data_IF_524839536443
#
_entry.id   IF_524839536443
#
_cell.length_a   1.000
_cell.length_b   1.000
_cell.length_c   1.000
_cell.angle_alpha   90.00
_cell.angle_beta   90.00
_cell.angle_gamma   90.00
#
_symmetry.space_group_name_H-M   'P 1'
#
loop_
_entity.id
_entity.type
_entity.pdbx_description
1 polymer ?
#
# COMPACT_ATOMS: atom_id res chain seq x y z
N UNK A 1 10.95 47.95 -33.59
CA UNK A 1 10.67 47.05 -34.82
C UNK A 1 11.03 45.65 -34.69
N UNK A 2 10.39 44.98 -34.20
CA UNK A 2 11.13 43.13 -34.37
C UNK A 2 11.42 42.40 -35.84
N UNK A 3 12.68 42.12 -36.07
CA UNK A 3 12.56 41.51 -37.08
C UNK A 3 11.72 39.89 -37.32
N UNK A 4 10.95 40.16 -38.99
CA UNK A 4 10.31 39.36 -39.10
C UNK A 4 11.39 37.84 -39.74
N UNK A 5 11.33 36.90 -38.88
CA UNK A 5 11.84 35.96 -39.48
C UNK A 5 11.73 35.04 -40.47
N UNK A 6 12.09 35.41 -41.47
CA UNK A 6 12.18 34.52 -42.87
C UNK A 6 12.05 32.82 -42.46
N UNK A 7 11.71 31.81 -42.44
CA UNK A 7 11.04 30.63 -42.55
C UNK A 7 11.33 29.85 -43.87
N UNK A 8 12.63 29.99 -44.05
CA UNK A 8 12.89 28.62 -45.43
C UNK A 8 12.44 27.49 -44.76
N UNK A 9 11.76 26.49 -45.36
CA UNK A 9 11.49 25.13 -44.70
C UNK A 9 12.07 24.43 -45.38
N UNK A 10 12.81 24.68 -46.62
CA UNK A 10 13.39 24.17 -47.78
C UNK A 10 15.07 23.67 -47.70
N UNK A 11 15.40 24.29 -46.84
CA UNK A 11 16.69 24.31 -46.64
C UNK A 11 17.14 23.28 -46.57
N UNK A 12 18.50 22.40 -47.04
CA UNK A 12 19.10 21.10 -47.10
C UNK A 12 20.59 21.37 -45.66
N UNK A 13 20.15 20.70 -44.68
CA UNK A 13 21.01 20.84 -43.58
C UNK A 13 21.48 19.00 -43.33
N UNK A 14 22.78 18.77 -43.74
CA UNK A 14 23.62 17.65 -43.31
C UNK A 14 23.75 17.58 -42.08
N UNK A 15 23.08 16.74 -41.18
CA UNK A 15 23.47 16.62 -39.64
C UNK A 15 22.34 15.08 -39.50
N UNK A 16 24.16 14.42 -38.65
CA UNK A 16 23.23 13.45 -37.83
C UNK A 16 22.39 13.73 -36.78
N UNK A 17 21.90 11.95 -36.46
CA UNK A 17 20.79 12.02 -35.10
C UNK A 17 21.21 12.76 -33.71
N UNK A 18 22.22 12.43 -34.00
CA UNK A 18 23.13 12.61 -33.06
C UNK A 18 23.45 14.05 -32.27
N UNK A 19 23.41 14.78 -33.77
CA UNK A 19 24.01 16.12 -33.79
C UNK A 19 22.79 17.19 -33.34
N UNK A 20 21.43 16.48 -33.64
CA UNK A 20 20.37 16.95 -33.60
C UNK A 20 19.85 16.68 -31.98
N UNK A 21 20.40 15.97 -31.17
CA UNK A 21 19.90 16.15 -29.90
C UNK A 21 20.51 16.63 -29.13
N UNK A 22 20.24 17.73 -28.15
CA UNK A 22 21.18 18.44 -27.25
C UNK A 22 21.79 17.48 -26.30
N UNK A 23 23.18 17.52 -26.12
CA UNK A 23 23.76 16.92 -24.96
C UNK A 23 23.17 16.58 -23.56
N UNK A 24 22.78 17.97 -23.04
CA UNK A 24 22.42 17.88 -21.77
C UNK A 24 20.56 16.88 -21.87
N UNK A 25 20.00 16.68 -23.23
CA UNK A 25 18.43 16.31 -23.09
C UNK A 25 18.71 15.17 -21.75
N UNK A 26 17.21 14.86 -21.71
CA UNK A 26 16.68 14.04 -20.27
C UNK A 26 17.00 12.32 -21.00
N UNK A 27 16.89 12.15 -21.81
CA UNK A 27 17.18 11.20 -22.85
C UNK A 27 18.53 10.62 -22.45
N UNK A 28 19.23 11.25 -23.41
CA UNK A 28 21.31 11.20 -22.64
C UNK A 28 21.24 10.79 -21.53
N UNK A 29 20.81 11.63 -20.50
CA UNK A 29 20.98 11.27 -19.05
C UNK A 29 20.45 10.11 -18.67
N UNK A 30 19.29 9.51 -19.44
CA UNK A 30 18.67 8.29 -19.13
C UNK A 30 19.22 7.32 -19.80
N UNK A 31 20.08 7.34 -21.13
CA UNK A 31 20.67 6.26 -21.52
C UNK A 31 21.91 5.92 -21.25
N UNK A 32 22.77 6.76 -20.27
CA UNK A 32 24.19 7.42 -19.90
C UNK A 32 23.72 6.09 -18.34
N UNK A 33 22.82 6.42 -17.81
CA UNK A 33 22.54 6.02 -16.20
C UNK A 33 22.35 4.57 -16.08
N UNK A 34 21.48 3.77 -17.30
CA UNK A 34 20.56 2.70 -16.95
C UNK A 34 21.41 2.11 -18.12
N UNK A 35 21.35 1.07 -17.95
CA UNK A 35 21.89 0.40 -19.18
C UNK A 35 20.54 -0.91 -18.94
N UNK A 36 19.97 -0.93 -19.72
CA UNK A 36 18.93 -2.13 -20.09
C UNK A 36 18.68 -3.36 -20.68
N UNK A 37 20.42 -3.37 -21.20
CA UNK A 37 20.64 -5.12 -22.10
C UNK A 37 20.39 -6.03 -21.30
N UNK A 38 20.30 -5.85 -20.10
CA UNK A 38 20.06 -7.81 -19.04
C UNK A 38 18.29 -7.88 -19.39
N UNK A 39 17.60 -7.19 -20.13
CA UNK A 39 16.70 -7.45 -20.60
C UNK A 39 16.52 -8.46 -21.37
N UNK A 40 17.16 -8.16 -22.41
CA UNK A 40 17.56 -9.69 -23.56
C UNK A 40 17.32 -10.89 -22.87
N UNK A 41 18.48 -11.25 -21.70
CA UNK A 41 18.59 -12.45 -21.14
C UNK A 41 17.60 -12.35 -20.09
N UNK A 42 16.67 -11.65 -19.85
CA UNK A 42 15.34 -11.89 -18.78
C UNK A 42 13.84 -12.49 -19.57
N UNK A 43 14.02 -11.93 -20.92
CA UNK A 43 13.40 -12.32 -21.91
C UNK A 43 13.93 -13.46 -22.98
N UNK A 44 14.77 -14.10 -22.87
CA UNK A 44 15.27 -15.07 -23.86
C UNK A 44 14.08 -15.94 -24.39
N UNK A 45 13.70 -16.47 -23.17
CA UNK A 45 12.89 -18.03 -23.07
C UNK A 45 11.40 -17.72 -23.84
N UNK A 46 11.09 -16.26 -23.79
CA UNK A 46 9.88 -16.25 -24.50
C UNK A 46 9.80 -15.96 -25.47
N UNK A 47 11.11 -15.65 -26.35
CA UNK A 47 11.10 -15.20 -27.77
C UNK A 47 11.42 -16.55 -28.43
N UNK A 48 11.12 -16.97 -29.68
CA UNK A 48 11.16 -18.46 -30.72
C UNK A 48 12.07 -18.05 -31.41
N UNK A 49 13.41 -18.85 -31.56
CA UNK A 49 14.37 -18.74 -32.63
C UNK A 49 13.76 -18.45 -34.32
N UNK A 50 12.36 -18.70 -34.44
CA UNK A 50 12.29 -19.14 -35.79
C UNK A 50 10.26 -18.00 -35.89
N UNK A 51 10.44 -17.62 -37.20
CA UNK A 51 8.90 -16.98 -37.39
C UNK A 51 9.67 -15.50 -37.44
N UNK A 52 8.45 -14.59 -37.50
CA UNK A 52 8.55 -13.45 -37.98
C UNK A 52 9.60 -12.61 -37.23
N UNK A 53 10.73 -11.80 -37.57
CA UNK A 53 11.41 -10.99 -36.55
C UNK A 53 10.19 -10.16 -35.99
N UNK A 54 10.79 -9.78 -34.58
CA UNK A 54 10.08 -9.64 -33.58
C UNK A 54 10.58 -7.97 -33.43
N UNK A 55 9.93 -6.95 -32.69
CA UNK A 55 10.68 -5.94 -32.35
C UNK A 55 11.18 -5.79 -30.81
N UNK A 56 12.33 -6.03 -31.18
CA UNK A 56 13.51 -5.84 -29.64
C UNK A 56 12.82 -5.12 -28.44
N UNK A 57 12.91 -6.13 -27.60
CA UNK A 57 12.45 -5.96 -26.11
C UNK A 57 12.76 -4.71 -25.09
N UNK A 58 14.49 -4.55 -25.69
CA UNK A 58 14.56 -3.23 -25.24
C UNK A 58 14.18 -2.03 -26.03
N UNK A 59 13.70 -1.98 -27.13
CA UNK A 59 12.85 -0.89 -27.57
C UNK A 59 11.16 -0.53 -27.08
N UNK A 60 10.36 -1.79 -26.78
CA UNK A 60 9.29 -1.87 -26.51
C UNK A 60 9.36 -0.96 -25.00
N UNK A 61 10.52 -1.84 -23.99
CA UNK A 61 10.07 -1.14 -22.89
C UNK A 61 10.54 0.86 -23.12
N UNK A 62 11.50 1.03 -23.91
CA UNK A 62 12.32 2.47 -23.94
C UNK A 62 11.06 3.18 -24.10
N UNK A 63 10.17 2.54 -25.33
CA UNK A 63 8.68 3.62 -25.70
C UNK A 63 7.90 3.66 -24.28
N UNK A 64 7.64 2.66 -23.50
CA UNK A 64 6.56 2.76 -22.33
C UNK A 64 7.54 3.73 -21.83
N UNK A 65 8.64 3.87 -21.28
CA UNK A 65 9.53 4.36 -20.39
C UNK A 65 9.49 6.25 -21.11
N UNK A 66 9.56 6.45 -22.34
CA UNK A 66 8.75 8.01 -22.91
C UNK A 66 7.91 8.11 -22.48
N UNK A 67 6.95 7.16 -22.57
CA UNK A 67 5.27 7.67 -22.26
C UNK A 67 5.20 8.12 -21.08
N UNK A 68 5.56 7.44 -19.92
CA UNK A 68 5.80 7.61 -18.68
C UNK A 68 6.65 9.03 -18.40
N UNK A 69 7.85 8.96 -18.30
CA UNK A 69 8.61 10.04 -18.08
C UNK A 69 8.26 11.52 -18.87
N UNK A 70 7.29 11.68 -20.10
CA UNK A 70 7.28 12.64 -20.23
C UNK A 70 5.73 13.30 -20.52
N UNK A 71 4.86 12.14 -19.50
CA UNK A 71 3.66 12.19 -19.29
C UNK A 71 2.33 12.20 -20.41
N UNK A 72 3.06 11.29 -21.53
CA UNK A 72 1.97 11.05 -22.41
C UNK A 72 0.74 10.53 -22.33
N UNK A 73 -0.19 10.74 -22.77
CA UNK A 73 -1.15 10.07 -22.15
C UNK A 73 -1.78 8.52 -22.60
N UNK A 74 -1.30 8.21 -23.83
CA UNK A 74 -1.88 7.20 -24.59
C UNK A 74 -0.40 6.58 -25.14
N UNK A 75 -0.45 4.97 -25.73
CA UNK A 75 0.99 4.49 -26.41
C UNK A 75 0.83 5.01 -27.90
N UNK A 76 -1.05 5.24 -28.34
CA UNK A 76 -1.37 5.97 -29.78
C UNK A 76 -0.63 7.25 -29.50
N UNK A 77 -0.62 8.05 -28.88
CA UNK A 77 0.13 9.31 -28.67
C UNK A 77 1.69 9.55 -28.98
N UNK A 78 2.31 8.25 -27.58
CA UNK A 78 3.46 8.23 -27.60
C UNK A 78 4.48 7.94 -29.10
N UNK A 79 3.80 7.30 -29.73
CA UNK A 79 4.13 6.54 -31.35
C UNK A 79 4.08 7.75 -32.05
N UNK A 80 3.08 8.67 -31.71
CA UNK A 80 3.00 9.95 -32.97
C UNK A 80 3.75 10.95 -32.21
N UNK A 81 4.06 11.23 -31.52
CA UNK A 81 5.75 12.45 -30.67
C UNK A 81 6.80 11.38 -31.26
N UNK A 82 6.97 10.37 -31.00
CA UNK A 82 8.39 9.74 -31.58
C UNK A 82 8.43 9.95 -32.68
N UNK A 83 7.35 9.59 -34.13
CA UNK A 83 7.44 10.05 -35.07
C UNK A 83 8.13 10.83 -35.30
N UNK A 84 8.20 12.05 -34.81
CA UNK A 84 7.90 13.73 -34.47
C UNK A 84 9.56 14.25 -34.27
N UNK A 85 9.74 13.20 -32.85
CA UNK A 85 10.99 13.89 -32.21
C UNK A 85 12.31 12.95 -32.15
N UNK A 86 12.84 14.08 -32.37
CA UNK A 86 14.08 12.74 -33.04
C UNK A 86 15.03 12.75 -31.65
N UNK A 87 14.72 13.24 -30.60
CA UNK A 87 15.70 12.88 -29.16
C UNK A 87 14.84 11.77 -28.59
N UNK A 88 13.17 11.34 -28.84
CA UNK A 88 13.38 9.89 -28.71
C UNK A 88 13.19 9.04 -29.84
N UNK A 89 13.12 9.20 -31.07
CA UNK A 89 13.96 8.26 -32.11
C UNK A 89 15.70 8.01 -31.71
N UNK A 90 16.23 9.04 -31.61
CA UNK A 90 17.43 8.79 -30.76
C UNK A 90 17.88 7.88 -29.49
N UNK A 91 16.78 8.05 -28.87
CA UNK A 91 17.06 7.09 -27.29
C UNK A 91 16.47 5.49 -27.84
N UNK A 92 15.68 5.58 -28.77
CA UNK A 92 15.07 4.23 -29.53
C UNK A 92 16.58 3.69 -30.57
N UNK A 93 17.14 4.28 -30.75
CA UNK A 93 18.11 4.13 -31.60
C UNK A 93 17.51 3.72 -33.12
N UNK A 94 16.39 4.82 -33.25
CA UNK A 94 15.16 4.30 -34.87
C UNK A 94 16.33 6.04 -35.58
N UNK A 95 15.76 5.23 -36.67
CA UNK A 95 16.52 6.46 -38.25
C UNK A 95 15.28 7.24 -38.20
N UNK A 96 15.86 8.59 -38.51
CA UNK A 96 14.70 9.78 -39.14
C UNK A 96 13.78 9.20 -40.12
N UNK A 97 13.69 7.81 -40.87
CA UNK A 97 12.50 7.61 -41.84
C UNK A 97 12.14 5.71 -41.49
N UNK A 98 12.48 5.74 -40.54
CA UNK A 98 12.69 4.06 -40.04
C UNK A 98 11.16 4.02 -39.23
N UNK A 99 10.11 3.18 -39.56
CA UNK A 99 8.85 2.86 -39.13
C UNK A 99 9.18 2.30 -38.00
N UNK A 100 8.19 2.96 -36.91
CA UNK A 100 7.56 2.59 -35.93
C UNK A 100 6.44 1.60 -35.53
N UNK A 101 6.82 0.86 -34.63
CA UNK A 101 5.50 -0.65 -34.20
C UNK A 101 4.44 0.07 -34.13
N UNK A 102 3.28 -1.01 -34.78
CA UNK A 102 1.95 -0.13 -34.54
C UNK A 102 1.41 0.10 -33.02
N UNK A 103 1.03 0.78 -32.80
CA UNK A 103 0.61 0.96 -30.91
C UNK A 103 -0.28 0.09 -29.95
N UNK A 104 -0.77 -0.84 -30.83
CA UNK A 104 -1.12 -2.13 -30.07
C UNK A 104 0.32 -2.60 -29.97
N UNK A 105 1.30 -3.36 -30.41
CA UNK A 105 2.33 -4.30 -30.88
C UNK A 105 2.65 -4.53 -29.40
N UNK A 106 3.00 -2.99 -28.09
CA UNK A 106 2.92 -3.18 -26.93
C UNK A 106 2.17 -4.04 -26.03
N UNK A 107 0.60 -3.86 -26.46
CA UNK A 107 -0.37 -4.57 -25.24
C UNK A 107 -0.07 -6.00 -25.79
N UNK A 108 0.11 -6.56 -27.47
CA UNK A 108 0.34 -7.81 -27.52
C UNK A 108 1.34 -8.52 -26.85
N UNK A 109 2.34 -8.15 -27.32
CA UNK A 109 3.89 -8.28 -26.55
C UNK A 109 3.81 -8.47 -24.90
N UNK A 110 3.00 -7.84 -24.34
CA UNK A 110 2.59 -7.83 -22.84
C UNK A 110 1.53 -9.00 -22.71
N UNK A 111 0.55 -9.31 -22.93
CA UNK A 111 -0.37 -10.19 -22.87
C UNK A 111 -0.13 -11.94 -23.52
N UNK A 112 1.02 -12.04 -24.21
CA UNK A 112 1.30 -13.28 -24.83
C UNK A 112 2.52 -13.79 -24.23
N UNK A 113 3.36 -12.58 -23.41
CA UNK A 113 5.10 -12.97 -23.12
C UNK A 113 5.58 -12.36 -21.58
N UNK A 114 5.13 -11.27 -21.65
CA UNK A 114 5.29 -10.33 -20.18
C UNK A 114 4.57 -10.88 -19.27
N UNK A 115 3.43 -10.57 -19.33
CA UNK A 115 2.57 -10.21 -18.29
C UNK A 115 2.82 -11.47 -16.95
N UNK A 116 2.96 -12.90 -17.36
CA UNK A 116 3.45 -14.22 -16.67
C UNK A 116 4.65 -13.91 -15.94
N UNK A 117 5.82 -12.77 -16.32
CA UNK A 117 6.57 -12.82 -16.22
C UNK A 117 7.18 -11.47 -15.32
N UNK A 118 8.35 -12.00 -14.34
CA UNK A 118 8.96 -11.02 -13.22
C UNK A 118 9.43 -9.75 -13.80
N UNK A 119 9.50 -9.60 -15.22
CA UNK A 119 10.13 -8.99 -15.90
C UNK A 119 10.40 -7.19 -15.43
N UNK A 120 8.84 -6.39 -15.17
CA UNK A 120 8.87 -5.26 -14.15
C UNK A 120 9.20 -5.24 -12.92
N UNK A 121 9.32 -6.21 -12.43
CA UNK A 121 10.04 -6.11 -10.90
C UNK A 121 11.52 -6.45 -10.94
N UNK A 122 11.96 -6.79 -12.08
CA UNK A 122 13.51 -6.75 -12.23
C UNK A 122 13.83 -5.45 -12.83
N UNK A 123 13.34 -4.81 -13.76
CA UNK A 123 13.78 -3.77 -14.18
C UNK A 123 13.04 -2.70 -13.50
N UNK A 124 12.16 -2.37 -11.96
CA UNK A 124 12.43 -1.68 -10.87
C UNK A 124 13.90 -2.23 -10.14
N UNK A 125 14.11 -3.34 -9.89
CA UNK A 125 14.63 -3.53 -8.50
C UNK A 125 16.59 -3.51 -9.40
N UNK A 126 16.28 -3.45 -10.87
CA UNK A 126 17.93 -2.64 -11.37
C UNK A 126 17.86 -1.20 -11.19
N UNK A 127 16.72 -0.81 -11.42
CA UNK A 127 16.80 0.92 -11.49
C UNK A 127 17.02 1.62 -10.05
N UNK A 128 16.46 0.63 -9.51
CA UNK A 128 16.69 0.91 -7.70
C UNK A 128 18.19 0.51 -7.12
N UNK A 129 18.50 -0.36 -7.34
CA UNK A 129 20.21 -0.77 -7.12
C UNK A 129 20.63 0.30 -8.16
N UNK A 130 20.83 0.74 -9.01
CA UNK A 130 21.14 1.95 -9.44
C UNK A 130 21.63 3.48 -8.44
N UNK A 131 20.30 3.71 -8.21
CA UNK A 131 19.76 4.98 -7.30
C UNK A 131 20.51 4.92 -6.11
N UNK A 132 20.79 3.48 -5.59
CA UNK A 132 21.33 2.53 -4.09
C UNK A 132 23.12 2.99 -4.59
N UNK A 133 23.21 3.19 -5.72
CA UNK A 133 24.95 3.56 -5.39
C UNK A 133 25.49 4.84 -5.81
N UNK A 134 24.81 5.49 -5.87
CA UNK A 134 24.62 7.08 -5.77
C UNK A 134 24.40 7.29 -4.00
N UNK A 135 24.04 6.66 -3.24
CA UNK A 135 23.58 7.01 -2.26
C UNK A 135 22.28 7.86 -1.51
N UNK A 136 21.61 7.83 -2.60
CA UNK A 136 20.08 8.78 -2.81
C UNK A 136 19.10 7.86 -1.95
N UNK A 137 18.93 6.41 -1.50
CA UNK A 137 18.34 5.65 -0.64
C UNK A 137 18.50 6.04 0.62
N UNK A 138 17.98 6.02 1.67
CA UNK A 138 17.80 5.89 3.61
C UNK A 138 16.44 4.71 3.61
N UNK A 139 16.56 3.97 3.63
CA UNK A 139 16.14 2.87 4.20
C UNK A 139 15.98 2.69 5.62
N UNK A 140 16.44 3.57 6.49
CA UNK A 140 16.04 3.48 7.89
C UNK A 140 14.87 3.61 8.22
N UNK A 141 13.82 4.18 8.17
CA UNK A 141 12.70 4.62 7.63
C UNK A 141 11.81 4.57 6.49
N UNK A 142 10.97 3.48 6.95
CA UNK A 142 10.08 2.96 5.67
C UNK A 142 8.85 3.50 6.12
N UNK A 143 7.96 4.65 4.77
CA UNK A 143 6.71 4.53 5.33
C UNK A 143 5.75 3.44 3.82
N UNK A 144 4.87 3.10 4.77
CA UNK A 144 4.19 2.36 3.64
C UNK A 144 2.26 3.07 3.59
N UNK A 145 1.95 3.34 2.29
CA UNK A 145 0.63 4.01 2.37
C UNK A 145 0.04 3.21 0.93
N UNK A 146 -1.02 3.15 0.53
CA UNK A 146 -2.35 2.85 -0.26
C UNK A 146 -2.87 3.80 -1.21
N UNK A 147 -2.25 3.96 -2.51
CA UNK A 147 -3.07 4.47 -3.22
C UNK A 147 -3.76 4.35 -4.57
N UNK A 148 -4.96 4.84 -4.66
CA UNK A 148 -5.80 4.06 -5.67
C UNK A 148 -5.88 4.41 -7.35
N UNK A 149 -5.55 3.41 -7.88
CA UNK A 149 -5.22 3.37 -9.08
C UNK A 149 -7.17 3.32 -10.56
N UNK A 150 -7.76 4.39 -10.85
CA UNK A 150 -8.73 3.81 -11.37
C UNK A 150 -8.43 2.72 -12.47
N UNK A 151 -9.65 1.63 -12.60
CA UNK A 151 -9.23 0.72 -13.66
C UNK A 151 -10.14 1.01 -14.94
N UNK A 152 -9.66 1.01 -16.07
CA UNK A 152 -10.55 1.04 -17.30
C UNK A 152 -11.65 0.00 -17.37
N UNK A 153 -12.34 0.32 -16.25
CA UNK A 153 -13.43 -0.68 -15.96
C UNK A 153 -15.21 -0.11 -16.18
N UNK A 154 -16.30 -0.24 -16.73
CA UNK A 154 -17.17 -0.27 -16.94
C UNK A 154 -17.69 -0.51 -15.41
N UNK A 155 -18.31 0.64 -14.42
CA UNK A 155 -18.63 -0.10 -13.24
C UNK A 155 -20.09 0.07 -13.26
N UNK A 156 -21.21 -0.67 -14.61
CA UNK A 156 -22.36 -0.74 -14.22
C UNK A 156 -22.42 -2.29 -15.39
N UNK A 157 -20.71 -2.90 -15.92
CA UNK A 157 -20.85 -4.13 -15.87
C UNK A 157 -19.76 -4.59 -15.38
N UNK A 158 -20.98 -5.57 -14.18
CA UNK A 158 -20.22 -6.64 -13.59
C UNK A 158 -21.35 -8.03 -13.34
N UNK A 159 -20.33 -8.67 -12.90
CA UNK A 159 -21.08 -10.08 -11.93
C UNK A 159 -20.99 -9.90 -10.52
N UNK A 160 -22.16 -10.88 -10.02
CA UNK A 160 -22.39 -11.23 -8.53
C UNK A 160 -21.15 -12.76 -8.39
N UNK A 161 -20.27 -12.23 -8.03
CA UNK A 161 -19.36 -13.84 -7.47
C UNK A 161 -19.51 -14.47 -5.81
N UNK A 162 -19.75 -15.55 -5.55
CA UNK A 162 -19.14 -15.36 -4.10
C UNK A 162 -18.42 -15.91 -3.76
N UNK A 163 -17.15 -15.35 -2.71
CA UNK A 163 -16.36 -15.28 -2.31
C UNK A 163 -16.38 -16.30 -0.66
N UNK A 164 -15.38 -17.04 -0.09
CA UNK A 164 -15.03 -17.23 0.81
C UNK A 164 -14.23 -16.42 1.34
N UNK A 165 -14.46 -15.75 2.60
CA UNK A 165 -13.74 -14.85 3.02
C UNK A 165 -12.97 -16.01 3.74
N UNK A 166 -11.48 -16.28 3.55
CA UNK A 166 -10.27 -17.06 4.55
C UNK A 166 -10.89 -16.68 5.84
N UNK A 167 -10.55 -17.31 6.68
CA UNK A 167 -10.71 -17.29 7.97
C UNK A 167 -9.55 -16.49 8.50
N UNK A 168 -9.61 -15.62 9.14
CA UNK A 168 -7.93 -14.84 9.83
C UNK A 168 -7.32 -15.94 10.60
N UNK A 169 -6.20 -15.95 10.25
CA UNK A 169 -5.33 -16.71 10.84
C UNK A 169 -5.04 -15.70 12.39
N UNK A 170 -5.06 -14.80 12.24
CA UNK A 170 -5.29 -13.98 13.51
C UNK A 170 -6.02 -13.65 14.55
N UNK A 171 -7.55 -14.34 13.93
CA UNK A 171 -8.66 -13.94 15.20
C UNK A 171 -8.60 -15.35 16.01
N UNK A 172 -7.83 -16.71 15.45
CA UNK A 172 -7.31 -17.80 16.35
C UNK A 172 -6.27 -17.74 17.15
N UNK A 173 -5.16 -16.48 16.56
CA UNK A 173 -4.35 -16.54 17.49
C UNK A 173 -4.53 -15.45 18.87
N UNK A 174 -5.68 -14.57 18.11
CA UNK A 174 -6.35 -13.62 19.14
C UNK A 174 -7.06 -14.24 20.38
N UNK A 175 -7.49 -15.15 19.86
CA UNK A 175 -9.12 -16.00 20.39
C UNK A 175 -7.95 -16.73 22.06
N UNK A 176 -6.70 -18.02 21.21
CA UNK A 176 -5.87 -18.07 22.03
C UNK A 176 -5.40 -17.39 23.58
N UNK A 177 -4.41 -16.95 22.79
CA UNK A 177 -4.00 -15.38 24.02
C UNK A 177 -5.09 -14.49 25.42
N UNK A 178 -6.47 -14.16 24.65
CA UNK A 178 -7.39 -13.57 25.12
C UNK A 178 -7.80 -15.05 26.24
N UNK A 179 -7.94 -16.23 25.87
CA UNK A 179 -8.29 -17.24 26.41
C UNK A 179 -7.63 -17.45 27.67
N UNK A 180 -5.98 -17.69 27.22
CA UNK A 180 -5.19 -17.11 28.18
C UNK A 180 -4.85 -16.11 29.26
N UNK A 181 -5.60 -15.23 29.05
CA UNK A 181 -5.21 -14.43 29.54
C UNK A 181 -6.75 -14.26 30.92
N UNK A 182 -7.43 -14.45 30.78
CA UNK A 182 -9.33 -15.09 31.33
C UNK A 182 -8.91 -16.20 32.21
N UNK A 183 -7.80 -17.11 32.06
CA UNK A 183 -7.58 -18.40 32.73
C UNK A 183 -6.82 -17.73 33.86
N UNK A 184 -5.69 -16.67 33.31
CA UNK A 184 -5.09 -16.15 34.52
C UNK A 184 -5.71 -15.60 35.75
N UNK A 185 -6.75 -14.94 34.86
CA UNK A 185 -7.72 -14.14 36.11
C UNK A 185 -9.01 -15.16 36.75
N UNK A 186 -8.70 -16.40 36.73
CA UNK A 186 -10.08 -17.28 36.92
C UNK A 186 -11.31 -16.95 36.42
N UNK A 187 -11.23 -16.61 35.12
CA UNK A 187 -12.84 -16.46 34.00
C UNK A 187 -12.97 -17.45 33.24
N UNK A 188 -13.83 -17.90 32.74
CA UNK A 188 -14.55 -18.89 31.65
C UNK A 188 -13.74 -18.50 30.20
N UNK A 189 -13.35 -19.35 29.43
CA UNK A 189 -12.86 -19.19 27.51
C UNK A 189 -13.96 -18.40 27.25
N UNK A 190 -13.99 -17.59 26.24
CA UNK A 190 -14.78 -17.06 25.45
C UNK A 190 -15.56 -18.57 25.20
N UNK A 191 -17.14 -18.36 24.68
CA UNK A 191 -18.26 -19.29 24.02
C UNK A 191 -17.43 -19.46 22.79
N UNK A 192 -17.41 -20.36 22.17
CA UNK A 192 -17.72 -20.30 20.71
C UNK A 192 -18.72 -20.35 20.07
N UNK A 193 -18.71 -19.02 19.74
CA UNK A 193 -19.66 -18.89 18.58
C UNK A 193 -19.65 -19.69 17.99
N UNK A 194 -20.93 -21.04 17.08
CA UNK A 194 -20.69 -21.59 16.08
C UNK A 194 -20.98 -20.54 15.11
N UNK A 195 -20.41 -19.76 14.15
CA UNK A 195 -20.09 -19.49 13.02
C UNK A 195 -19.20 -20.61 11.59
N UNK A 196 -20.35 -21.52 12.16
CA UNK A 196 -20.13 -22.59 10.93
C UNK A 196 -20.59 -22.17 9.71
N UNK A 197 -21.00 -20.76 9.34
CA UNK A 197 -21.66 -20.41 8.16
C UNK A 197 -20.65 -19.42 8.00
N UNK A 198 -19.93 -20.41 6.65
CA UNK A 198 -18.91 -19.62 5.85
C UNK A 198 -19.27 -18.23 5.29
N UNK A 199 -18.62 -17.41 5.83
CA UNK A 199 -19.36 -16.44 5.64
C UNK A 199 -19.08 -15.78 3.82
N UNK A 200 -20.07 -16.05 3.44
CA UNK A 200 -20.30 -16.19 2.10
C UNK A 200 -20.51 -14.71 1.42
N UNK A 201 -19.19 -13.90 0.98
CA UNK A 201 -19.51 -12.25 0.74
C UNK A 201 -19.93 -12.11 -0.48
N UNK A 202 -20.84 -11.85 -0.92
CA UNK A 202 -21.41 -11.40 -2.58
C UNK A 202 -20.15 -10.11 -3.02
N UNK A 203 -19.74 -10.39 -3.62
CA UNK A 203 -18.88 -9.22 -4.25
C UNK A 203 -18.86 -8.97 -5.95
N UNK A 204 -19.13 -7.92 -6.36
CA UNK A 204 -19.17 -7.31 -7.38
C UNK A 204 -17.47 -7.73 -8.78
N UNK A 205 -17.90 -8.17 -9.37
CA UNK A 205 -16.22 -8.32 -10.00
C UNK A 205 -17.20 -7.86 -11.62
N UNK A 206 -15.95 -6.97 -12.26
CA UNK A 206 -16.12 -6.16 -13.60
C UNK A 206 -15.93 -7.22 -14.70
N UNK A 207 -16.92 -7.37 -15.35
CA UNK A 207 -16.75 -7.97 -16.57
C UNK A 207 -15.76 -8.04 -17.56
N UNK A 208 -15.21 -6.92 -17.68
CA UNK A 208 -14.32 -5.92 -18.31
C UNK A 208 -12.72 -6.18 -18.09
N UNK A 209 -12.61 -6.09 -16.62
CA UNK A 209 -11.36 -6.10 -15.88
C UNK A 209 -11.26 -7.01 -14.42
N UNK A 210 -11.84 -8.50 -14.67
CA UNK A 210 -11.87 -9.43 -13.29
C UNK A 210 -11.51 -9.31 -12.43
N UNK A 211 -9.77 -8.76 -12.70
CA UNK A 211 -8.78 -8.29 -11.40
C UNK A 211 -8.99 -7.31 -10.72
N UNK A 212 -9.66 -6.41 -10.68
CA UNK A 212 -9.74 -5.08 -10.62
C UNK A 212 -11.30 -5.01 -9.10
N UNK A 213 -11.10 -4.38 -8.31
CA UNK A 213 -11.71 -4.32 -7.44
C UNK A 213 -12.86 -3.55 -7.33
N UNK A 214 -14.41 -3.48 -6.77
CA UNK A 214 -14.72 -2.27 -6.55
C UNK A 214 -14.77 -1.18 -5.37
N UNK A 215 -14.10 -0.74 -5.15
CA UNK A 215 -13.67 0.84 -4.56
C UNK A 215 -14.41 1.79 -4.30
N UNK A 216 -14.87 2.03 -2.92
CA UNK A 216 -16.27 3.33 -2.33
C UNK A 216 -14.98 4.14 -1.75
N UNK A 217 -15.41 5.33 -2.08
CA UNK A 217 -14.81 6.36 -1.37
C UNK A 217 -16.10 7.31 -1.28
N UNK A 218 -16.24 7.41 0.17
CA UNK A 218 -17.47 8.05 0.49
C UNK A 218 -18.76 7.59 -0.24
N UNK A 219 -19.95 8.11 -0.09
CA UNK A 219 -21.19 7.81 -0.11
C UNK A 219 -21.46 7.78 -1.48
N UNK A 220 -20.75 8.41 -2.42
CA UNK A 220 -21.18 8.61 -4.00
C UNK A 220 -20.27 8.09 -5.00
N UNK A 221 -19.02 7.63 -4.42
CA UNK A 221 -18.14 7.00 -5.44
C UNK A 221 -17.99 5.55 -5.57
N UNK A 222 -18.18 5.11 -6.58
CA UNK A 222 -18.59 3.41 -6.51
C UNK A 222 -17.35 3.46 -8.14
N UNK A 223 -15.98 3.21 -8.08
CA UNK A 223 -15.19 2.77 -8.96
C UNK A 223 -14.49 1.45 -8.66
N UNK A 224 -14.42 0.54 -9.82
CA UNK A 224 -13.72 -0.43 -9.96
C UNK A 224 -11.99 -0.22 -10.06
N UNK A 225 -11.28 -0.17 -9.04
CA UNK A 225 -9.87 0.13 -8.68
C UNK A 225 -8.95 -0.79 -8.55
N UNK A 226 -7.88 -0.48 -8.81
CA UNK A 226 -6.44 -1.17 -7.85
C UNK A 226 -6.37 -0.24 -6.88
N UNK A 227 -5.54 -0.88 -5.81
CA UNK A 227 -4.49 -0.27 -4.43
C UNK A 227 -2.98 -0.67 -5.26
N UNK A 228 -2.63 0.37 -5.62
CA UNK A 228 -0.99 0.31 -5.19
C UNK A 228 -0.40 0.53 -3.60
N UNK A 229 -0.12 -0.51 -3.40
CA UNK A 229 0.67 -0.49 -1.88
C UNK A 229 2.06 -0.14 -2.19
N UNK A 230 2.80 1.29 -1.67
CA UNK A 230 3.73 1.38 -1.78
C UNK A 230 4.63 1.97 -0.80
N UNK A 231 5.89 1.27 -0.83
CA UNK A 231 6.59 1.60 0.45
C UNK A 231 8.18 2.35 -0.30
N UNK A 232 8.21 3.30 0.30
CA UNK A 232 8.83 4.56 0.25
C UNK A 232 9.78 5.06 1.45
N UNK A 233 11.13 5.39 1.28
CA UNK A 233 11.99 6.01 2.40
C UNK A 233 11.65 7.64 2.52
N UNK A 234 11.81 8.14 3.35
CA UNK A 234 12.28 9.66 3.87
C UNK A 234 12.18 10.47 2.58
N UNK A 235 12.67 9.85 1.90
CA UNK A 235 13.24 10.70 0.37
C UNK A 235 12.28 11.14 -0.73
N UNK A 236 10.94 9.84 -0.65
CA UNK A 236 10.85 9.23 -1.28
C UNK A 236 10.70 8.67 -2.09
N UNK A 237 11.80 7.66 -2.42
CA UNK A 237 12.27 7.12 -3.32
C UNK A 237 11.41 5.61 -3.17
N UNK A 238 10.49 5.19 -3.94
CA UNK A 238 9.76 4.34 -3.81
C UNK A 238 11.02 2.70 -3.82
N UNK A 239 10.78 1.58 -2.63
CA UNK A 239 11.34 1.07 -2.63
C UNK A 239 10.85 -0.64 -2.97
N UNK A 240 9.33 -0.32 -2.72
CA UNK A 240 8.52 -1.87 -3.56
C UNK A 240 7.41 -1.20 -3.85
N UNK A 241 6.63 -1.91 -4.12
CA UNK A 241 5.26 -1.77 -4.33
C UNK A 241 4.31 -2.73 -4.43
N UNK A 242 3.22 -3.14 -4.56
CA UNK A 242 2.38 -4.15 -4.80
C UNK A 242 1.30 -4.42 -5.05
N UNK A 243 0.34 -4.47 -6.28
CA UNK A 243 -0.76 -3.75 -6.62
C UNK A 243 -1.54 -4.69 -6.00
N UNK A 244 -2.71 -4.60 -5.94
CA UNK A 244 -3.81 -5.39 -5.47
C UNK A 244 -5.19 -5.21 -5.40
N UNK A 245 -6.54 -5.51 -5.67
CA UNK A 245 -7.97 -5.02 -6.06
C UNK A 245 -8.43 -4.27 -4.93
N UNK A 246 -9.14 -3.30 -5.47
CA UNK A 246 -9.14 -1.73 -4.69
C UNK A 246 -10.06 -1.74 -3.86
N UNK A 247 -10.88 -3.52 -3.54
CA UNK A 247 -11.79 -4.13 -2.22
C UNK A 247 -11.04 -4.33 -1.75
N UNK A 248 -9.59 -4.90 -1.65
CA UNK A 248 -8.83 -5.13 -0.46
C UNK A 248 -8.88 -4.02 1.06
N UNK A 249 -9.00 -4.47 1.75
CA UNK A 249 -8.52 -3.70 2.75
C UNK A 249 -6.87 -3.22 3.49
N UNK A 250 -6.66 -2.31 3.47
CA UNK A 250 -5.31 -2.21 3.77
C UNK A 250 -4.58 -2.58 4.53
N UNK A 251 -5.26 -3.00 5.60
CA UNK A 251 -4.34 -4.41 6.20
C UNK A 251 -4.42 -5.32 6.33
N UNK A 252 -4.62 -5.76 5.24
CA UNK A 252 -4.58 -7.18 4.37
C UNK A 252 -3.51 -7.45 3.20
N UNK A 253 -3.57 -6.14 2.62
CA UNK A 253 -2.75 -5.28 1.48
C UNK A 253 -1.25 -5.17 2.13
N UNK A 254 -1.08 -4.70 3.45
CA UNK A 254 0.10 -4.61 4.30
C UNK A 254 1.46 -6.04 4.19
N UNK A 255 0.45 -7.10 4.20
CA UNK A 255 1.94 -8.05 4.24
C UNK A 255 2.76 -8.26 3.40
N UNK A 256 2.16 -8.31 2.25
CA UNK A 256 2.37 -8.56 0.90
C UNK A 256 3.66 -7.46 0.71
N UNK A 257 3.65 -6.53 0.85
CA UNK A 257 4.25 -5.27 0.33
C UNK A 257 6.00 -5.48 1.99
N UNK A 258 4.86 -5.30 3.11
CA UNK A 258 6.04 -5.74 4.19
C UNK A 258 7.17 -6.78 4.09
N UNK A 259 6.83 -7.91 3.56
CA UNK A 259 7.38 -8.81 3.50
C UNK A 259 8.52 -8.77 2.33
N UNK A 260 8.05 -8.47 1.44
CA UNK A 260 9.24 -7.72 0.33
C UNK A 260 10.02 -6.81 0.58
N UNK A 261 9.27 -5.75 1.46
CA UNK A 261 10.72 -4.59 1.93
C UNK A 261 11.82 -5.18 3.18
N UNK A 262 10.74 -6.10 4.17
CA UNK A 262 11.71 -6.54 4.98
C UNK A 262 12.71 -7.47 4.17
N UNK A 263 12.82 -8.04 3.28
CA UNK A 263 13.72 -9.32 2.58
C UNK A 263 14.85 -8.32 1.61
N UNK A 264 14.34 -7.17 1.01
CA UNK A 264 15.01 -6.83 0.20
C UNK A 264 16.13 -5.51 1.08
N UNK A 265 15.11 -5.17 1.97
CA UNK A 265 16.09 -4.05 2.80
C UNK A 265 16.55 -4.21 4.40
N UNK A 266 17.62 -4.67 4.34
CA UNK A 266 18.41 -5.40 5.96
C UNK A 266 18.49 -3.99 6.99
N UNK A 267 18.48 -2.95 6.38
CA UNK A 267 19.00 -1.93 7.46
C UNK A 267 17.88 -0.84 7.82
N UNK A 268 16.14 -1.44 7.30
CA UNK A 268 15.25 -0.88 8.07
C UNK A 268 14.61 -1.23 9.57
N UNK A 269 14.73 -0.21 10.24
CA UNK A 269 14.52 -0.43 11.67
C UNK A 269 12.80 0.81 11.57
N UNK A 270 12.24 1.29 11.56
CA UNK A 270 11.02 2.21 11.47
C UNK A 270 10.06 1.75 10.43
N UNK A 271 9.01 1.33 10.68
CA UNK A 271 7.42 1.26 9.86
C UNK A 271 7.02 1.84 9.79
N UNK A 272 6.56 3.47 9.08
CA UNK A 272 5.69 4.27 9.26
C UNK A 272 4.45 3.93 8.17
N UNK A 273 3.02 3.91 9.11
CA UNK A 273 1.73 3.56 8.34
C UNK A 273 0.98 4.73 8.71
N UNK A 274 -0.01 4.73 8.11
CA UNK A 274 -1.47 5.39 8.59
C UNK A 274 -2.86 5.00 9.31
N UNK A 275 -3.78 5.36 9.70
CA UNK A 275 -4.45 5.00 10.59
C UNK A 275 -5.18 3.73 9.85
N UNK A 276 -5.20 3.37 8.77
CA UNK A 276 -6.01 2.25 8.11
C UNK A 276 -5.43 1.38 7.93
N UNK A 277 -3.92 1.34 8.63
CA UNK A 277 -3.03 0.05 9.32
C UNK A 277 -2.73 -0.32 10.60
N UNK A 278 -3.89 0.69 11.22
CA UNK A 278 -3.47 0.79 13.02
C UNK A 278 -4.29 -0.61 13.36
N UNK A 279 -3.68 -1.57 13.48
CA UNK A 279 -4.35 -2.68 13.67
C UNK A 279 -3.66 -3.50 14.65
N UNK A 280 -4.07 -4.16 15.67
CA UNK A 280 -2.57 -4.96 16.41
C UNK A 280 -1.85 -6.11 16.08
N UNK A 281 -2.00 -6.62 15.07
CA UNK A 281 -1.41 -7.49 14.27
C UNK A 281 -0.27 -7.15 13.83
N UNK A 282 -0.55 -5.97 12.98
CA UNK A 282 0.44 -5.52 12.02
C UNK A 282 1.64 -5.11 12.92
N UNK A 283 1.20 -4.17 14.26
CA UNK A 283 1.74 -3.83 15.17
C UNK A 283 2.64 -4.74 15.81
N UNK A 284 2.32 -6.08 16.10
CA UNK A 284 3.15 -7.19 16.67
C UNK A 284 3.68 -7.81 15.44
N UNK A 285 3.94 -8.05 14.43
CA UNK A 285 4.67 -8.64 13.73
C UNK A 285 5.78 -7.57 13.58
N UNK A 286 5.68 -6.55 13.01
CA UNK A 286 6.71 -5.43 12.97
C UNK A 286 7.75 -5.37 14.65
N UNK A 287 7.39 -5.83 15.45
CA UNK A 287 8.12 -5.88 16.97
C UNK A 287 8.65 -7.06 16.92
N UNK A 288 7.57 -8.11 16.89
CA UNK A 288 8.40 -9.27 16.43
C UNK A 288 9.54 -9.40 15.63
N UNK A 289 9.51 -9.07 14.36
CA UNK A 289 10.67 -9.20 13.60
C UNK A 289 11.89 -7.64 14.14
N UNK A 290 11.68 -7.25 15.17
CA UNK A 290 12.57 -6.26 15.64
C UNK A 290 12.58 -4.89 15.09
N UNK A 291 11.74 -4.62 15.03
CA UNK A 291 11.66 -3.52 14.15
C UNK A 291 10.46 -2.01 14.65
N UNK A 292 10.12 -0.89 14.37
CA UNK A 292 9.74 0.06 15.04
C UNK A 292 8.27 0.27 14.35
N UNK A 293 7.09 0.08 14.94
CA UNK A 293 5.80 0.74 14.30
C UNK A 293 5.57 2.10 14.76
N UNK A 294 5.57 2.50 13.69
CA UNK A 294 5.48 4.54 13.80
C UNK A 294 3.96 4.58 13.27
N UNK A 295 2.50 4.47 14.22
CA UNK A 295 1.72 4.50 13.82
C UNK A 295 0.80 5.73 14.65
N UNK A 296 0.06 6.38 14.12
CA UNK A 296 -0.70 7.93 14.41
C UNK A 296 -1.61 7.58 15.69
N UNK A 297 -1.12 8.19 16.72
CA UNK A 297 -2.34 8.23 18.26
C UNK A 297 -3.60 9.15 17.74
N UNK A 298 -4.93 7.66 18.18
CA UNK A 298 -6.12 8.44 17.82
C UNK A 298 -6.45 8.46 19.76
N UNK A 299 -6.68 9.92 20.19
CA UNK A 299 -7.08 9.93 21.38
C UNK A 299 -8.53 9.45 21.34
N UNK A 300 -8.60 8.77 22.47
CA UNK A 300 -10.08 8.12 22.65
C UNK A 300 -10.78 9.82 22.40
N UNK A 301 -12.40 9.44 21.85
CA UNK A 301 -13.28 10.53 22.21
C UNK A 301 -14.15 10.73 23.34
N UNK A 302 -14.04 11.17 23.84
CA UNK A 302 -14.90 11.74 25.52
C UNK A 302 -15.77 12.64 25.31
N UNK A 303 -16.73 12.62 25.59
CA UNK A 303 -18.07 13.07 25.46
C UNK A 303 -17.69 14.38 26.38
N UNK A 304 -17.76 16.02 25.86
CA UNK A 304 -17.59 16.92 26.48
C UNK A 304 -18.42 17.08 27.99
N UNK A 305 -17.32 17.76 29.25
CA UNK A 305 -18.20 17.21 30.40
C UNK A 305 -17.78 15.91 31.65
N UNK A 306 -17.58 15.13 30.79
CA UNK A 306 -16.97 13.83 31.34
C UNK A 306 -15.81 13.74 31.59
N UNK A 307 -15.29 13.20 32.85
CA UNK A 307 -13.67 12.75 33.23
C UNK A 307 -13.47 11.82 32.14
N UNK A 308 -12.16 12.02 31.36
CA UNK A 308 -10.91 11.71 30.38
C UNK A 308 -10.43 10.28 30.88
N UNK A 309 -10.33 9.33 30.21
CA UNK A 309 -9.48 8.32 30.34
C UNK A 309 -7.74 8.59 31.24
N UNK A 310 -7.84 9.54 31.09
CA UNK A 310 -5.99 10.03 32.00
C UNK A 310 -6.40 10.71 33.07
N UNK A 311 -7.90 11.03 33.70
CA UNK A 311 -8.30 11.27 35.14
C UNK A 311 -8.02 10.19 35.66
N UNK A 312 -8.04 8.68 35.44
CA UNK A 312 -8.41 7.60 35.95
C UNK A 312 -6.68 7.20 36.23
N UNK A 313 -6.00 6.43 37.46
CA UNK A 313 -4.70 6.54 37.69
C UNK A 313 -4.66 4.87 37.50
N UNK A 314 -3.91 4.22 36.59
CA UNK A 314 -4.01 3.14 36.78
C UNK A 314 -2.55 2.47 37.28
N UNK A 315 -3.19 1.49 38.84
CA UNK A 315 -2.11 0.83 39.20
C UNK A 315 -1.64 -0.48 38.76
N UNK A 316 -0.20 -0.83 38.56
CA UNK A 316 0.10 -1.73 37.55
C UNK A 316 0.30 -2.82 38.66
N UNK A 317 0.65 -2.37 40.01
CA UNK A 317 1.15 -3.31 40.77
C UNK A 317 -0.22 -4.25 41.33
N UNK A 318 -1.68 -3.75 41.65
CA UNK A 318 -2.93 -3.92 41.77
C UNK A 318 -3.46 -4.14 40.60
N UNK A 319 -3.16 -4.05 39.69
CA UNK A 319 -3.78 -4.54 38.09
C UNK A 319 -5.15 -3.66 38.14
N UNK A 320 -5.06 -2.61 38.57
CA UNK A 320 -6.53 -1.41 38.52
C UNK A 320 -6.35 -0.33 38.69
N UNK A 321 -7.98 0.15 38.06
CA UNK A 321 -7.28 1.84 37.61
C UNK A 321 -8.46 2.39 39.31
N UNK A 322 -8.01 3.68 39.34
CA UNK A 322 -8.38 4.25 40.40
C UNK A 322 -8.73 5.79 40.19
N UNK A 323 -10.31 5.84 40.49
CA UNK A 323 -11.08 7.15 39.47
C UNK A 323 -10.98 8.25 40.73
N UNK A 324 -11.32 9.69 39.70
CA UNK A 324 -11.10 11.01 40.85
C UNK A 324 -11.97 11.00 41.87
N UNK A 325 -12.32 9.64 41.99
CA UNK A 325 -13.27 9.88 43.57
C UNK A 325 -12.29 8.89 44.57
N UNK A 326 -10.60 8.05 44.02
CA UNK A 326 -10.13 7.51 44.88
C UNK A 326 -10.75 5.88 45.31
N UNK A 327 -12.01 5.81 44.05
CA UNK A 327 -12.19 4.05 44.24
C UNK A 327 -11.96 3.65 43.31
N UNK A 328 -11.34 2.56 43.71
CA UNK A 328 -10.83 0.80 42.35
C UNK A 328 -11.86 0.57 41.69
N UNK A 329 -11.70 0.48 40.82
CA UNK A 329 -12.05 -0.25 39.55
C UNK A 329 -11.45 -1.51 39.34
N UNK A 330 -11.92 -2.74 39.28
CA UNK A 330 -11.12 -3.95 40.00
C UNK A 330 -11.27 -4.63 37.70
N UNK A 331 -10.20 -5.35 37.89
CA UNK A 331 -10.35 -6.41 36.15
C UNK A 331 -12.04 -7.09 36.29
N UNK A 332 -12.67 -7.00 35.36
CA UNK A 332 -13.70 -7.91 35.12
C UNK A 332 -13.50 -8.62 33.97
N UNK A 333 -13.34 -8.37 32.99
CA UNK A 333 -12.75 -9.35 31.75
C UNK A 333 -12.11 -9.16 30.81
N UNK A 334 -11.74 -9.93 29.87
CA UNK A 334 -10.76 -9.48 28.82
C UNK A 334 -11.96 -9.14 27.58
N UNK A 335 -12.28 -8.50 26.91
CA UNK A 335 -13.77 -8.53 25.49
C UNK A 335 -12.82 -9.34 24.62
N UNK A 336 -13.57 -9.22 23.53
CA UNK A 336 -13.66 -9.95 22.48
C UNK A 336 -11.95 -9.42 21.71
N UNK A 337 -12.05 -8.34 21.46
CA UNK A 337 -10.96 -7.09 21.16
C UNK A 337 -9.93 -7.32 21.88
N UNK A 338 -10.00 -7.74 22.92
CA UNK A 338 -8.59 -8.48 23.50
C UNK A 338 -7.95 -7.20 24.42
N UNK A 339 -9.15 -6.25 24.59
CA UNK A 339 -8.71 -4.96 25.90
C UNK A 339 -9.56 -5.27 27.19
N UNK A 340 -8.46 -5.43 28.03
CA UNK A 340 -8.52 -5.66 29.77
C UNK A 340 -9.94 -4.42 30.03
N UNK A 341 -11.08 -4.70 30.76
CA UNK A 341 -12.08 -4.35 31.30
C UNK A 341 -11.87 -4.30 32.56
N UNK A 342 -12.34 -2.87 33.13
CA UNK A 342 -11.97 -2.34 34.06
C UNK A 342 -13.45 -1.89 34.88
N UNK A 343 -13.82 -2.77 36.23
CA UNK A 343 -15.71 -2.06 36.43
C UNK A 343 -14.98 -1.39 38.05
N UNK A 344 -15.86 -0.57 37.64
CA UNK A 344 -16.53 0.12 39.36
C UNK A 344 -17.98 -0.26 39.97
N UNK A 345 -17.47 -0.60 41.45
CA UNK A 345 -18.90 -1.57 42.40
C UNK A 345 -20.13 -0.22 42.08
N UNK A 346 -20.95 -0.68 42.08
CA UNK A 346 -22.49 -0.48 41.56
C UNK A 346 -22.86 0.55 42.86
N UNK A 347 -23.11 -0.41 43.76
CA UNK A 347 -23.22 0.31 45.38
C UNK A 347 -22.24 1.42 45.82
N UNK A 348 -21.16 2.12 45.36
CA UNK A 348 -20.05 2.76 45.73
C UNK A 348 -20.28 4.28 44.82
N UNK A 349 -20.72 3.54 43.70
CA UNK A 349 -21.03 4.77 42.93
C UNK A 349 -22.36 5.18 42.76
N UNK A 350 -23.36 4.49 43.33
CA UNK A 350 -24.63 5.17 42.79
C UNK A 350 -24.70 6.60 44.06
N UNK A 351 -23.68 6.37 44.95
CA UNK A 351 -23.68 7.56 45.96
C UNK A 351 -22.78 8.91 45.50
N UNK A 352 -21.96 8.13 44.58
CA UNK A 352 -20.68 9.55 44.01
C UNK A 352 -21.16 10.77 43.37
N UNK A 353 -20.62 11.48 44.05
CA UNK A 353 -20.86 13.12 43.88
C UNK A 353 -20.46 13.94 42.33
N UNK A 354 -19.64 12.87 41.81
CA UNK A 354 -18.87 12.46 40.20
C UNK A 354 -19.65 12.05 39.29
N UNK A 355 -20.63 11.37 39.63
CA UNK A 355 -21.88 10.32 39.04
C UNK A 355 -21.97 11.09 37.45
N UNK A 356 -22.50 12.05 37.07
CA UNK A 356 -23.29 12.83 36.10
C UNK A 356 -21.66 13.34 35.27
N UNK A 357 -20.60 13.38 35.77
CA UNK A 357 -19.08 13.63 35.09
C UNK A 357 -18.48 11.92 34.68
N UNK A 358 -18.83 11.10 35.66
CA UNK A 358 -18.26 9.93 35.21
C UNK A 358 -19.38 8.90 34.25
N UNK A 359 -20.25 8.43 34.26
CA UNK A 359 -20.79 7.48 33.55
C UNK A 359 -22.41 8.16 33.47
N UNK A 360 -23.09 7.56 32.47
CA UNK A 360 -24.55 7.61 31.70
C UNK A 360 -25.43 6.16 31.93
N UNK A 361 -24.34 5.32 32.14
CA UNK A 361 -24.66 4.08 32.49
C UNK A 361 -26.55 3.90 33.74
N UNK A 362 -26.87 3.36 33.47
CA UNK A 362 -28.58 3.20 34.05
C UNK A 362 -28.13 2.06 35.28
N UNK A 363 -27.18 1.50 35.35
CA UNK A 363 -26.46 0.61 36.43
C UNK A 363 -25.68 1.67 37.56
N UNK A 364 -25.38 2.72 37.59
CA UNK A 364 -24.31 3.69 37.93
C UNK A 364 -22.64 2.76 37.89
N UNK A 365 -22.72 2.28 36.59
CA UNK A 365 -21.34 1.13 36.08
C UNK A 365 -20.29 2.26 35.61
N UNK A 366 -19.03 2.66 35.68
CA UNK A 366 -17.76 2.67 34.91
C UNK A 366 -17.17 1.57 34.31
N UNK A 367 -16.95 1.75 33.19
CA UNK A 367 -16.01 0.80 32.63
C UNK A 367 -14.85 1.04 32.01
N UNK A 368 -13.48 1.29 31.87
CA UNK A 368 -12.52 1.33 31.93
C UNK A 368 -11.76 0.67 31.00
N UNK A 369 -11.59 0.43 29.52
CA UNK A 369 -10.68 0.02 28.96
C UNK A 369 -9.18 0.11 29.52
N UNK A 370 -8.42 -0.91 29.07
CA UNK A 370 -7.26 -0.88 29.06
C UNK A 370 -6.73 -0.25 27.51
N UNK A 371 -5.66 1.29 27.59
CA UNK A 371 -5.36 1.15 26.40
C UNK A 371 -4.24 0.29 25.46
N UNK A 372 -3.29 -0.76 25.80
CA UNK A 372 -3.09 -1.35 24.64
C UNK A 372 -4.16 -3.10 24.74
N UNK A 373 -4.03 -3.51 23.67
CA UNK A 373 -4.77 -4.71 23.28
C UNK A 373 -3.59 -5.76 24.11
N UNK A 374 -3.88 -7.05 24.78
CA UNK A 374 -2.86 -7.65 25.10
C UNK A 374 -1.75 -8.51 23.99
N UNK A 375 -1.74 -8.21 22.80
CA UNK A 375 -1.21 -8.54 21.70
C UNK A 375 -1.00 -6.67 21.23
N UNK A 376 0.20 -7.01 21.58
CA UNK A 376 1.32 -5.59 21.45
C UNK A 376 1.32 -4.82 22.57
N UNK A 377 2.25 -5.35 23.59
CA UNK A 377 2.59 -4.94 25.08
C UNK A 377 3.83 -3.67 24.94
N UNK A 378 3.77 -3.53 23.52
CA UNK A 378 5.06 -2.45 23.36
C UNK A 378 4.75 -1.21 23.03
N UNK A 379 3.53 -1.16 22.07
CA UNK A 379 3.48 0.47 21.84
C UNK A 379 2.93 1.19 22.62
N UNK A 380 4.22 2.01 23.32
CA UNK A 380 4.12 2.78 24.19
C UNK A 380 5.10 4.08 23.33
N UNK A 381 4.02 5.04 22.86
CA UNK A 381 4.89 6.47 22.34
C UNK A 381 4.77 7.38 23.06
#
# INVERSE_FOLDING_TARGET
MGIKKKADRTQIEMLSLDDLVPKNHLVRKIDAAIDLSFIYDEVKDLYKPYGRESIDPVVLIKIVMIQYLFGIRSMRQTLKEIEVNFAYRWYLGYNMHEQLPHFSTFSKNYSRRFKDSDLFETIFARILCEVNKYGFIDDENIFIDGTHIKANANTHKYRNEVIEESARVYEKSLKEEINKDRELHNKKPLKEKETSEELKKNIKVSTTDPESGLFHKGEHKKVFAYTANTACDKNNYILGFELTPGNVHDSVSFWGIYEKVKKEHSNVNGIVVDSGYKIPAIAKQIIDDGKTPIMPYKRPMTKQGFFKKYDYAYDEYYDCYICPNNQILKYSTTNRDGYKEYKSNKKTCANCPFLNQCTQSKNHVKVIRSEERRVGKECRS
#
